data_IF_367853179965
#
_entry.id   IF_367853179965
#
_cell.length_a   1.000
_cell.length_b   1.000
_cell.length_c   1.000
_cell.angle_alpha   90.00
_cell.angle_beta   90.00
_cell.angle_gamma   90.00
#
_symmetry.space_group_name_H-M   'P 1'
#
loop_
_entity.id
_entity.type
_entity.pdbx_description
1 polymer ?
#
# COMPACT_ATOMS: atom_id res chain seq x y z
N UNK A 1 -7.93 23.78 -10.06
CA UNK A 1 -7.57 22.49 -9.84
C UNK A 1 -6.61 22.48 -11.19
N UNK A 2 -5.03 21.95 -10.58
CA UNK A 2 -4.26 21.24 -11.34
C UNK A 2 -4.22 20.18 -11.31
N UNK A 3 -4.16 19.53 -12.69
CA UNK A 3 -4.38 18.17 -13.15
C UNK A 3 -3.36 17.20 -12.66
N UNK A 4 -2.87 16.25 -12.02
CA UNK A 4 -1.77 15.14 -12.55
C UNK A 4 -0.91 15.03 -13.14
N UNK A 5 -0.03 15.20 -13.42
CA UNK A 5 0.86 15.17 -14.71
C UNK A 5 0.92 13.59 -15.05
N UNK A 6 0.90 13.33 -16.20
CA UNK A 6 1.52 11.75 -15.97
C UNK A 6 2.31 11.17 -15.59
N UNK A 7 3.75 12.15 -15.99
CA UNK A 7 4.30 11.42 -15.11
C UNK A 7 4.91 11.03 -13.42
N UNK A 8 3.69 12.23 -12.82
CA UNK A 8 2.85 11.56 -11.33
C UNK A 8 2.17 10.55 -11.46
N UNK A 9 1.16 10.25 -12.39
CA UNK A 9 0.12 9.23 -12.68
C UNK A 9 1.41 8.12 -12.66
N UNK A 10 2.13 7.86 -13.52
CA UNK A 10 3.38 7.00 -13.53
C UNK A 10 4.12 6.89 -12.16
N UNK A 11 4.46 7.41 -11.62
CA UNK A 11 5.23 7.61 -10.15
C UNK A 11 4.77 7.44 -8.95
N UNK A 12 3.47 7.39 -8.88
CA UNK A 12 2.71 6.84 -8.45
C UNK A 12 2.03 5.20 -8.34
N UNK A 13 1.95 4.85 -9.70
CA UNK A 13 1.50 3.49 -9.80
C UNK A 13 2.72 2.75 -9.68
N UNK A 14 3.84 3.25 -10.05
CA UNK A 14 5.49 2.33 -9.66
C UNK A 14 5.34 2.68 -8.16
N UNK A 15 5.71 3.59 -6.98
CA UNK A 15 4.73 3.51 -5.50
C UNK A 15 4.39 2.47 -5.12
N UNK A 16 3.45 2.21 -5.80
CA UNK A 16 2.74 1.13 -5.21
C UNK A 16 2.94 0.26 -5.58
N UNK A 17 3.03 -0.36 -6.67
CA UNK A 17 3.55 -1.86 -7.31
C UNK A 17 5.22 -2.08 -6.05
N UNK A 18 5.87 -0.85 -6.20
CA UNK A 18 7.29 -0.85 -5.53
C UNK A 18 7.32 -1.58 -4.29
N UNK A 19 6.13 -1.07 -3.27
CA UNK A 19 5.42 -1.28 -2.16
C UNK A 19 5.63 -2.58 -1.67
N UNK A 20 4.64 -3.76 -3.25
CA UNK A 20 4.33 -4.46 -3.05
C UNK A 20 5.56 -5.81 -3.32
N UNK A 21 6.06 -5.04 -3.94
CA UNK A 21 7.51 -5.75 -4.65
C UNK A 21 8.49 -6.18 -3.68
N UNK A 22 8.52 -5.30 -2.71
CA UNK A 22 9.50 -5.09 -1.61
C UNK A 22 8.81 -5.92 0.04
N UNK A 23 7.71 -6.16 0.08
CA UNK A 23 6.47 -7.28 0.76
C UNK A 23 7.57 -7.93 0.21
N UNK A 24 6.87 -8.34 -1.12
CA UNK A 24 7.03 -9.92 -1.66
C UNK A 24 8.52 -10.62 -1.36
N UNK A 25 9.37 -10.00 -1.69
CA UNK A 25 10.83 -10.14 -2.22
C UNK A 25 11.62 -9.88 -0.77
N UNK A 26 10.83 -9.17 0.53
CA UNK A 26 11.92 -9.27 1.57
C UNK A 26 12.77 -7.99 1.55
N UNK A 27 12.23 -7.48 0.95
CA UNK A 27 13.19 -5.49 0.74
C UNK A 27 13.42 -4.94 1.46
N UNK A 28 13.32 -5.44 3.31
CA UNK A 28 13.07 -4.07 4.45
C UNK A 28 13.65 -3.34 4.26
N UNK A 29 14.87 -3.24 3.56
CA UNK A 29 15.90 -1.97 3.81
C UNK A 29 14.98 -0.67 3.26
N UNK A 30 14.24 -1.05 1.93
CA UNK A 30 13.44 -0.30 1.17
C UNK A 30 12.67 0.46 1.78
N UNK A 31 11.75 -0.60 2.72
CA UNK A 31 10.38 -0.44 2.90
C UNK A 31 9.76 1.27 3.84
N UNK A 32 10.30 1.75 4.56
CA UNK A 32 10.18 3.19 5.26
C UNK A 32 10.43 4.02 4.33
N UNK A 33 10.96 4.16 3.09
CA UNK A 33 11.41 5.39 1.79
C UNK A 33 9.98 5.44 1.21
N UNK A 34 8.98 4.40 1.10
CA UNK A 34 7.62 4.50 0.72
C UNK A 34 6.84 5.08 1.69
N UNK A 35 7.08 5.77 2.57
CA UNK A 35 6.37 6.14 3.64
C UNK A 35 6.43 7.88 3.74
N UNK A 36 5.88 8.74 4.46
CA UNK A 36 5.84 9.88 4.74
C UNK A 36 6.20 9.80 6.37
N UNK A 37 6.51 10.53 7.02
CA UNK A 37 7.21 10.49 7.99
C UNK A 37 5.69 10.34 9.41
N UNK A 38 4.63 10.86 9.20
CA UNK A 38 3.69 10.84 9.51
C UNK A 38 2.46 9.81 9.39
N UNK A 39 2.64 8.61 7.96
CA UNK A 39 2.23 7.58 7.54
C UNK A 39 1.11 6.58 8.40
N UNK A 40 0.64 6.62 8.08
CA UNK A 40 -0.47 5.47 8.78
C UNK A 40 -1.15 4.28 7.69
N UNK A 41 -0.66 3.09 7.93
CA UNK A 41 -1.07 1.63 7.42
C UNK A 41 -2.11 1.45 8.56
N UNK A 42 -3.21 1.14 7.99
CA UNK A 42 -4.59 0.47 8.16
C UNK A 42 -4.93 -0.36 7.57
N UNK A 43 -4.72 -2.12 8.19
CA UNK A 43 -5.67 -3.13 8.19
C UNK A 43 -6.73 -3.85 8.66
N UNK A 44 -7.47 -2.34 9.49
CA UNK A 44 -9.03 -2.63 10.38
C UNK A 44 -8.28 -3.18 11.19
N UNK A 45 -9.76 -4.51 11.64
CA UNK A 45 -9.55 -5.57 12.69
C UNK A 45 -8.86 -6.79 12.73
N UNK A 46 -8.24 -6.96 11.47
CA UNK A 46 -7.49 -8.14 11.18
C UNK A 46 -5.83 -7.99 11.18
N UNK A 47 -5.57 -7.09 11.08
CA UNK A 47 -3.79 -6.76 11.90
C UNK A 47 -3.49 -5.38 12.38
N UNK A 48 -4.44 -4.84 12.25
CA UNK A 48 -4.95 -3.36 13.42
C UNK A 48 -3.89 -2.52 12.25
N UNK A 49 -3.64 -1.08 13.00
CA UNK A 49 -3.15 0.08 12.86
C UNK A 49 -1.62 0.52 13.29
N UNK A 50 -1.14 1.22 11.79
CA UNK A 50 0.59 1.58 12.28
C UNK A 50 0.62 2.45 11.77
N UNK A 51 1.27 3.43 12.74
CA UNK A 51 1.52 4.76 12.80
C UNK A 51 2.59 5.04 12.71
N UNK A 52 3.35 6.50 11.68
CA UNK A 52 4.70 6.83 11.78
C UNK A 52 5.73 5.86 11.08
N UNK A 53 6.66 6.20 11.44
CA UNK A 53 8.00 5.24 11.24
C UNK A 53 8.40 4.10 12.12
N UNK A 54 8.03 4.36 12.95
CA UNK A 54 8.09 3.22 14.03
C UNK A 54 7.00 2.25 14.19
N UNK A 55 5.87 2.94 13.56
CA UNK A 55 4.90 1.91 13.31
C UNK A 55 5.10 0.89 11.90
N UNK A 56 5.25 1.63 10.95
CA UNK A 56 6.27 0.62 9.75
C UNK A 56 6.73 -0.13 9.82
N UNK A 57 7.93 0.32 10.71
CA UNK A 57 9.67 -1.04 11.32
C UNK A 57 8.73 -1.81 12.03
N UNK A 58 7.87 -1.91 12.76
CA UNK A 58 6.62 -2.72 13.63
C UNK A 58 5.85 -3.75 12.60
N UNK A 59 5.64 -3.42 11.47
CA UNK A 59 4.76 -3.95 10.54
C UNK A 59 5.83 -4.70 9.94
N UNK A 60 6.64 -3.73 9.39
CA UNK A 60 7.70 -4.97 8.29
C UNK A 60 8.48 -5.99 9.64
N UNK A 61 8.55 -6.00 10.32
CA UNK A 61 9.35 -6.84 11.11
C UNK A 61 8.15 -8.01 11.33
N UNK A 62 7.04 -7.03 11.62
CA UNK A 62 5.99 -8.21 11.88
C UNK A 62 5.75 -9.59 10.34
N UNK A 63 5.64 -8.84 9.52
CA UNK A 63 5.51 -9.90 8.31
C UNK A 63 7.47 -10.39 8.19
N UNK A 64 7.88 -10.02 8.32
CA UNK A 64 9.63 -10.61 8.26
C UNK A 64 9.54 -11.62 9.11
N UNK A 65 9.29 -11.91 10.15
CA UNK A 65 9.31 -12.67 11.09
C UNK A 65 8.25 -13.91 10.87
N UNK A 66 7.14 -13.63 10.21
CA UNK A 66 5.93 -14.88 10.12
C UNK A 66 6.88 -15.39 8.83
N UNK A 67 7.72 -15.44 7.76
CA UNK A 67 8.56 -15.96 7.33
C UNK A 67 7.55 -16.52 6.16
N UNK A 68 6.32 -15.84 5.91
CA UNK A 68 5.04 -16.68 4.87
C UNK A 68 5.67 -15.85 3.43
N UNK A 69 5.12 -16.92 2.56
CA UNK A 69 5.37 -16.62 0.98
C UNK A 69 4.33 -15.31 1.08
N UNK A 70 4.56 -14.50 0.24
CA UNK A 70 4.01 -13.46 -0.32
C UNK A 70 3.70 -13.29 -1.45
N UNK A 71 2.38 -12.84 -2.28
CA UNK A 71 2.62 -12.44 -3.89
C UNK A 71 1.23 -11.52 -3.91
N UNK A 72 1.56 -9.95 -4.19
CA UNK A 72 0.11 -9.49 -4.22
C UNK A 72 0.16 -8.74 -5.72
N UNK A 73 -0.90 -8.98 -6.01
CA UNK A 73 -1.22 -8.78 -7.34
C UNK A 73 -2.50 -7.56 -7.25
N UNK A 74 -2.36 -6.14 -7.50
CA UNK A 74 -2.65 -4.85 -7.88
C UNK A 74 -3.10 -4.61 -8.94
N UNK A 75 -4.62 -4.48 -9.19
CA UNK A 75 -4.97 -4.32 -10.61
C UNK A 75 -5.99 -2.77 -10.66
N UNK A 76 -6.66 -2.56 -11.57
CA UNK A 76 -7.86 -1.61 -12.07
C UNK A 76 -7.34 -0.29 -10.72
N UNK A 77 -6.13 0.45 -10.60
CA UNK A 77 -5.70 1.14 -9.73
C UNK A 77 -6.43 2.60 -10.41
N UNK A 78 -7.16 3.12 -9.82
CA UNK A 78 -8.02 4.51 -10.54
C UNK A 78 -7.05 5.55 -9.29
N UNK A 79 -6.37 6.30 -9.93
CA UNK A 79 -5.90 7.56 -9.28
C UNK A 79 -6.16 9.10 -9.46
N UNK A 80 -6.63 10.10 -9.00
CA UNK A 80 -7.51 10.79 -8.73
C UNK A 80 -6.52 12.08 -8.04
N UNK A 81 -6.43 13.32 -8.49
CA UNK A 81 -5.79 14.20 -7.72
C UNK A 81 -6.87 15.24 -6.85
N UNK A 82 -6.00 15.28 -5.68
CA UNK A 82 -6.80 16.19 -4.78
C UNK A 82 -7.74 17.16 -5.03
N UNK A 83 -7.03 17.70 -6.05
CA UNK A 83 -7.73 19.14 -6.68
C UNK A 83 -6.77 20.75 -6.41
N UNK A 84 -5.42 20.54 -6.03
CA UNK A 84 -4.89 21.51 -5.25
C UNK A 84 -3.79 21.72 -6.47
N UNK A 85 -2.70 21.67 -5.68
CA UNK A 85 -1.29 21.96 -6.38
C UNK A 85 -0.53 20.83 -7.34
N UNK A 86 -1.02 19.79 -7.15
CA UNK A 86 -0.79 18.64 -7.61
C UNK A 86 0.37 17.79 -7.03
N UNK A 87 0.26 17.95 -5.49
CA UNK A 87 1.24 17.56 -4.55
C UNK A 87 0.27 16.52 -3.61
N UNK A 88 -0.94 16.29 -3.74
CA UNK A 88 -1.64 15.42 -3.39
C UNK A 88 -2.68 14.38 -4.41
N UNK A 89 -2.60 13.36 -4.01
CA UNK A 89 -3.52 12.19 -4.82
C UNK A 89 -4.07 10.84 -3.88
N UNK A 90 -5.31 10.68 -4.30
CA UNK A 90 -6.24 9.19 -3.91
C UNK A 90 -5.75 8.22 -4.87
N UNK A 91 -5.69 6.62 -4.44
CA UNK A 91 -5.34 5.88 -5.41
C UNK A 91 -6.26 4.77 -4.59
N UNK A 92 -7.01 4.21 -5.61
CA UNK A 92 -7.97 3.08 -4.88
C UNK A 92 -7.35 2.31 -6.07
N UNK A 93 -7.20 0.86 -5.01
CA UNK A 93 -7.24 -0.41 -6.29
C UNK A 93 -7.76 -1.79 -5.90
N UNK A 94 -7.83 -2.48 -6.06
CA UNK A 94 -7.95 -3.93 -6.20
C UNK A 94 -6.71 -4.90 -5.38
N UNK A 95 -6.71 -5.27 -4.64
CA UNK A 95 -5.75 -5.87 -3.90
C UNK A 95 -5.94 -7.75 -4.03
N UNK A 96 -5.35 -8.67 -5.06
CA UNK A 96 -5.52 -9.96 -4.59
C UNK A 96 -4.13 -10.41 -3.84
N UNK A 97 -4.06 -10.79 -2.79
CA UNK A 97 -2.72 -11.09 -1.95
C UNK A 97 -2.68 -13.13 -1.31
N UNK A 98 -1.65 -13.32 -2.14
CA UNK A 98 -1.52 -14.89 -1.99
C UNK A 98 -0.50 -15.28 -0.89
N UNK A 99 -0.85 -15.66 -0.13
CA UNK A 99 0.10 -16.00 1.38
C UNK A 99 0.13 -17.57 1.65
N UNK A 100 1.02 -17.98 2.30
CA UNK A 100 1.19 -19.14 2.88
C UNK A 100 2.39 -20.07 2.39
N UNK A 101 2.31 -21.27 2.23
CA UNK A 101 3.46 -22.12 1.70
C UNK A 101 3.42 -22.67 0.33
N UNK A 102 4.44 -22.77 -0.39
CA UNK A 102 4.43 -23.03 -1.66
C UNK A 102 3.75 -24.67 -1.86
N UNK A 103 2.28 -24.62 -2.80
CA UNK A 103 1.73 -25.56 -3.12
C UNK A 103 0.30 -25.71 -1.81
N UNK A 104 0.40 -24.84 -0.81
CA UNK A 104 -0.87 -24.55 0.17
C UNK A 104 -0.99 -23.07 0.12
N UNK A 105 -1.09 -22.06 -0.39
CA UNK A 105 -2.14 -20.98 -0.94
C UNK A 105 -3.03 -20.80 -0.60
N UNK A 106 -3.07 -19.63 0.50
CA UNK A 106 -4.18 -18.93 0.68
C UNK A 106 -4.65 -18.00 0.03
N UNK A 107 -5.97 -17.38 -0.39
CA UNK A 107 -6.06 -16.22 -1.37
C UNK A 107 -6.89 -15.52 -0.15
N UNK A 108 -6.27 -13.94 0.21
CA UNK A 108 -7.24 -12.81 0.39
C UNK A 108 -7.28 -12.04 -0.55
N UNK A 109 -8.26 -11.17 -0.97
CA UNK A 109 -9.05 -10.49 -1.73
C UNK A 109 -9.64 -9.21 -1.07
N UNK A 110 -9.29 -7.75 -1.66
CA UNK A 110 -10.05 -6.40 -1.03
C UNK A 110 -9.63 -5.26 -1.71
N UNK A 111 -9.41 -4.35 -1.14
CA UNK A 111 -8.89 -2.93 -1.91
C UNK A 111 -7.88 -2.39 -1.42
N UNK A 112 -6.78 -1.51 -1.53
CA UNK A 112 -6.51 -0.80 -1.18
C UNK A 112 -6.98 0.39 -1.21
N UNK A 113 -6.98 1.59 -0.20
CA UNK A 113 -6.82 3.19 -0.60
C UNK A 113 -6.64 3.78 -0.09
N UNK A 114 -5.70 4.60 -0.76
CA UNK A 114 -4.48 5.48 -0.55
C UNK A 114 -4.75 6.74 -0.69
N UNK A 115 -4.23 7.42 0.45
CA UNK A 115 -3.57 9.44 0.73
C UNK A 115 -2.80 9.05 0.17
N UNK A 116 -2.05 9.74 -0.96
CA UNK A 116 -0.80 9.99 -1.57
C UNK A 116 -0.33 11.75 -1.45
N UNK A 117 1.19 11.67 -0.88
CA UNK A 117 1.60 13.14 -1.22
C UNK A 117 2.77 13.37 -1.63
N UNK A 118 3.32 13.89 -2.42
CA UNK A 118 4.56 14.54 -3.54
C UNK A 118 5.51 15.61 -2.15
N UNK A 119 6.20 14.90 -2.00
CA UNK A 119 7.42 15.43 -0.79
C UNK A 119 8.74 15.36 -1.72
N UNK A 120 9.26 16.88 -1.47
CA UNK A 120 10.53 17.26 -2.39
C UNK A 120 10.75 16.49 -3.91
N UNK A 121 9.92 16.26 -4.63
CA UNK A 121 9.21 15.81 -5.64
C UNK A 121 9.12 14.25 -5.82
N UNK A 122 8.85 13.34 -4.96
CA UNK A 122 8.78 12.32 -4.55
C UNK A 122 7.71 11.56 -4.21
N UNK A 123 6.59 11.02 -4.76
CA UNK A 123 5.40 10.27 -4.27
C UNK A 123 5.61 9.53 -2.90
N UNK A 124 5.17 9.26 -2.09
CA UNK A 124 4.90 9.07 -0.73
C UNK A 124 3.59 8.09 -0.35
N UNK A 125 3.57 7.30 0.25
CA UNK A 125 2.33 6.82 1.12
C UNK A 125 2.00 7.78 1.73
N UNK A 126 0.96 8.31 2.44
CA UNK A 126 0.76 9.10 3.25
C UNK A 126 -0.43 8.07 4.66
N UNK A 127 -1.17 7.48 3.92
CA UNK A 127 -2.57 6.63 4.18
C UNK A 127 -2.48 5.68 3.62
N UNK A 128 -2.81 4.10 4.09
CA UNK A 128 -3.21 3.21 3.29
C UNK A 128 -4.30 2.59 3.69
N UNK A 129 -5.31 2.34 3.38
CA UNK A 129 -6.51 1.48 4.11
C UNK A 129 -6.60 0.25 3.32
N UNK A 130 -6.20 -0.96 3.68
CA UNK A 130 -6.59 -2.28 3.42
C UNK A 130 -8.06 -2.82 3.76
N UNK A 131 -8.94 -2.84 2.76
CA UNK A 131 -10.23 -3.20 3.23
C UNK A 131 -10.37 -4.01 2.96
N UNK A 132 -10.29 -5.52 3.55
CA UNK A 132 -10.34 -6.70 3.20
C UNK A 132 -12.01 -7.50 3.71
N UNK A 133 -12.29 -7.43 1.87
CA UNK A 133 -13.31 -8.62 2.11
C UNK A 133 -13.62 -9.84 2.47
N UNK A 134 -14.14 -10.08 3.40
CA UNK A 134 -14.32 -11.46 4.01
C UNK A 134 -15.44 -12.09 4.03
N UNK A 135 -15.98 -13.56 3.85
CA UNK A 135 -17.09 -13.71 3.78
C UNK A 135 -18.33 -12.79 4.47
N UNK A 136 -18.54 -13.09 4.12
CA UNK A 136 -19.77 -11.84 4.23
C UNK A 136 -20.25 -10.27 4.80
N UNK A 137 -18.78 -10.16 4.53
CA UNK A 137 -18.89 -8.77 4.51
C UNK A 137 -20.04 -7.52 3.25
N UNK A 138 -20.67 -6.98 3.75
CA UNK A 138 -21.53 -5.84 2.83
C UNK A 138 -20.89 -5.42 2.28
N UNK A 139 -21.32 -5.10 1.07
CA UNK A 139 -20.56 -3.96 -0.27
C UNK A 139 -20.74 -2.50 0.21
#
# INVERSE_FOLDING_TARGET
MSQLSSDDRHAIGELLARYCFAIDHGRWSEFGAFFTEGCTLDFGKLMGTFTGQEGIARFAETLKASGVFMRHYTTNVVIRGDGGDGDGAHAESYVLAMTGAPGNLSQTTGRYEDDLVKIDGRWRIHVRRAVIELPGSER
#
